data_IF_610697188193
#
_entry.id   IF_610697188193
#
_cell.length_a   1.000
_cell.length_b   1.000
_cell.length_c   1.000
_cell.angle_alpha   90.00
_cell.angle_beta   90.00
_cell.angle_gamma   90.00
#
_symmetry.space_group_name_H-M   'P 1'
#
loop_
_entity.id
_entity.type
_entity.pdbx_description
1 polymer ?
#
# COMPACT_ATOMS: atom_id res chain seq x y z
N UNK A 1 -3.48 19.40 -12.78
CA UNK A 1 -2.36 18.58 -12.31
C UNK A 1 -2.66 17.69 -12.76
N UNK A 2 -2.72 16.58 -13.60
CA UNK A 2 -3.21 15.20 -14.01
C UNK A 2 -2.15 14.96 -15.47
N UNK A 3 -1.87 15.64 -15.84
CA UNK A 3 -0.21 15.53 -17.29
C UNK A 3 0.48 14.87 -16.55
N UNK A 4 0.86 15.50 -15.47
CA UNK A 4 1.98 15.11 -14.60
C UNK A 4 2.28 13.83 -14.20
N UNK A 5 0.94 13.23 -13.75
CA UNK A 5 0.76 11.75 -13.37
C UNK A 5 0.45 10.75 -14.59
N UNK A 6 0.19 11.03 -15.62
CA UNK A 6 -0.36 9.88 -17.30
C UNK A 6 0.99 10.27 -17.99
N UNK A 7 1.94 10.97 -17.44
CA UNK A 7 3.49 11.26 -17.84
C UNK A 7 4.17 10.58 -17.39
N UNK A 8 4.07 10.20 -16.18
CA UNK A 8 5.10 9.32 -14.94
C UNK A 8 4.62 8.06 -15.38
N UNK A 9 3.37 7.39 -15.31
CA UNK A 9 2.75 6.50 -15.71
C UNK A 9 3.74 5.49 -17.20
N UNK A 10 3.28 6.35 -18.22
CA UNK A 10 4.11 6.08 -19.66
C UNK A 10 5.32 5.96 -19.41
N UNK A 11 6.08 7.35 -18.77
CA UNK A 11 7.55 6.81 -18.53
C UNK A 11 7.99 5.78 -17.74
N UNK A 12 7.26 5.19 -16.83
CA UNK A 12 7.31 4.19 -16.05
C UNK A 12 7.19 2.57 -16.77
N UNK A 13 6.14 2.71 -17.70
CA UNK A 13 5.98 1.38 -18.91
C UNK A 13 7.18 1.44 -19.61
N UNK A 14 7.65 2.25 -20.47
CA UNK A 14 9.03 2.63 -21.17
C UNK A 14 9.81 2.58 -20.94
N UNK A 15 10.24 2.58 -19.34
CA UNK A 15 11.36 2.67 -18.76
C UNK A 15 12.15 0.82 -18.85
N UNK A 16 13.48 1.66 -18.97
CA UNK A 16 14.14 0.20 -18.89
C UNK A 16 14.45 -0.34 -17.64
N UNK A 17 14.94 -1.64 -16.99
CA UNK A 17 15.02 -1.99 -15.84
C UNK A 17 16.26 -0.51 -14.61
N UNK A 18 17.00 -0.01 -15.30
CA UNK A 18 17.94 0.44 -14.90
C UNK A 18 17.57 1.85 -14.50
N UNK A 19 16.35 2.80 -15.67
CA UNK A 19 15.63 3.57 -14.80
C UNK A 19 14.82 3.27 -14.20
N UNK A 20 14.26 2.31 -14.36
CA UNK A 20 13.06 1.84 -12.80
C UNK A 20 14.06 2.43 -11.39
N UNK A 21 14.88 1.18 -11.86
CA UNK A 21 15.67 1.62 -10.42
C UNK A 21 16.00 2.71 -9.69
N UNK A 22 16.39 3.91 -10.96
CA UNK A 22 16.54 5.30 -10.72
C UNK A 22 15.68 5.95 -10.47
N UNK A 23 14.05 5.45 -10.96
CA UNK A 23 13.06 6.02 -10.39
C UNK A 23 12.35 5.84 -9.02
N UNK A 24 12.76 4.46 -8.59
CA UNK A 24 12.99 4.00 -6.97
C UNK A 24 13.54 4.28 -6.25
N UNK A 25 14.76 5.09 -6.67
CA UNK A 25 15.82 5.48 -5.54
C UNK A 25 15.30 6.91 -4.94
N UNK A 26 14.94 7.93 -6.31
CA UNK A 26 14.80 9.27 -6.36
C UNK A 26 12.96 9.50 -6.21
N UNK A 27 11.67 8.50 -6.50
CA UNK A 27 10.90 9.24 -6.09
C UNK A 27 9.62 8.04 -5.60
N UNK A 28 10.61 6.66 -4.98
CA UNK A 28 9.25 5.80 -4.61
C UNK A 28 7.90 6.41 -3.96
N UNK A 29 8.10 7.35 -3.20
CA UNK A 29 7.34 7.61 -2.33
C UNK A 29 5.71 8.05 -3.08
N UNK A 30 5.89 9.03 -4.53
CA UNK A 30 4.84 9.70 -5.14
C UNK A 30 4.83 8.11 -6.02
N UNK A 31 5.47 7.37 -6.50
CA UNK A 31 5.12 6.16 -7.02
C UNK A 31 4.53 4.88 -6.44
N UNK A 32 4.50 4.76 -5.01
CA UNK A 32 3.80 3.65 -4.50
C UNK A 32 2.70 4.43 -4.16
N UNK A 33 2.24 5.98 -4.30
CA UNK A 33 0.83 6.75 -4.32
C UNK A 33 0.12 6.75 -4.89
N UNK A 34 0.54 6.74 -6.27
CA UNK A 34 0.00 6.43 -7.77
C UNK A 34 -0.36 4.82 -7.85
N UNK A 35 0.15 4.02 -7.14
CA UNK A 35 -0.04 2.56 -6.70
C UNK A 35 -1.66 2.44 -6.17
N UNK A 36 -1.70 3.35 -5.11
CA UNK A 36 -3.36 3.22 -4.90
C UNK A 36 -4.24 3.76 -5.55
N UNK A 37 -4.45 3.87 -6.30
CA UNK A 37 -5.17 4.78 -6.86
C UNK A 37 -5.74 3.45 -8.08
N UNK A 38 -6.95 3.17 -8.59
CA UNK A 38 -7.27 2.13 -9.52
C UNK A 38 -6.90 2.42 -10.97
N UNK A 39 -6.09 1.28 -11.79
CA UNK A 39 -6.27 0.22 -11.69
C UNK A 39 -4.99 0.01 -11.24
N UNK A 40 -4.06 0.57 -10.19
CA UNK A 40 -2.69 -0.04 -10.22
C UNK A 40 -2.45 -0.60 -9.11
N UNK A 41 -3.03 -0.74 -8.21
CA UNK A 41 -3.19 -1.72 -6.47
C UNK A 41 -2.35 -3.23 -7.19
N UNK A 42 -2.39 -3.42 -8.17
CA UNK A 42 -1.63 -4.69 -8.17
C UNK A 42 0.19 -4.67 -8.53
N UNK A 43 0.34 -3.50 -8.58
CA UNK A 43 1.68 -2.90 -8.32
C UNK A 43 2.11 -2.38 -7.26
N UNK A 44 1.56 -1.86 -6.17
CA UNK A 44 1.64 -1.76 -5.21
C UNK A 44 2.67 -2.68 -4.50
N UNK A 45 2.47 -3.82 -3.69
CA UNK A 45 3.03 -4.42 -3.38
C UNK A 45 4.33 -5.10 -3.49
N UNK A 46 4.28 -5.32 -4.74
CA UNK A 46 5.89 -5.35 -5.12
C UNK A 46 6.83 -4.44 -5.57
N UNK A 47 6.37 -3.51 -6.52
CA UNK A 47 6.96 -2.22 -5.65
C UNK A 47 7.51 -1.58 -4.07
N UNK A 48 6.24 -2.23 -3.18
CA UNK A 48 7.03 -1.61 -2.14
C UNK A 48 8.38 -2.60 -1.34
N UNK A 49 7.74 -3.59 -1.89
CA UNK A 49 9.03 -4.66 -1.64
C UNK A 49 10.58 -4.31 -2.84
N UNK A 50 10.45 -4.14 -3.39
CA UNK A 50 11.80 -3.54 -3.74
C UNK A 50 12.69 -2.45 -2.86
N UNK A 51 11.55 -1.77 -2.55
CA UNK A 51 11.79 0.32 -2.16
C UNK A 51 11.77 -0.31 -0.17
N UNK A 52 11.50 -1.43 -0.21
CA UNK A 52 11.43 -1.89 1.62
C UNK A 52 12.56 -0.81 1.83
N UNK A 53 13.63 -1.30 1.65
CA UNK A 53 14.87 -0.83 2.33
C UNK A 53 14.90 0.81 2.79
N UNK A 54 14.01 1.73 1.54
CA UNK A 54 14.55 3.08 1.34
C UNK A 54 12.99 3.66 2.53
N UNK A 55 12.20 2.97 2.79
CA UNK A 55 10.43 3.25 3.59
C UNK A 55 11.29 3.77 4.70
N UNK A 56 11.33 4.50 5.36
CA UNK A 56 11.44 5.13 6.94
C UNK A 56 10.07 5.14 7.56
N UNK A 57 10.29 5.32 8.83
CA UNK A 57 8.69 5.21 10.13
C UNK A 57 7.53 6.06 9.06
N UNK A 58 8.04 7.56 8.83
CA UNK A 58 7.03 8.08 8.53
C UNK A 58 6.16 8.06 6.95
N UNK A 59 6.96 7.82 6.39
CA UNK A 59 6.94 6.87 5.18
C UNK A 59 6.02 6.02 5.37
N UNK A 60 6.26 5.11 5.69
CA UNK A 60 5.30 3.82 5.86
C UNK A 60 3.75 4.10 6.89
N UNK A 61 3.61 4.86 7.91
CA UNK A 61 2.67 5.42 8.50
C UNK A 61 1.73 6.50 7.58
N UNK A 62 2.24 7.16 6.90
CA UNK A 62 1.76 7.95 5.53
C UNK A 62 0.74 6.51 4.47
N UNK A 63 1.75 5.76 4.28
CA UNK A 63 1.26 4.72 3.43
C UNK A 63 -0.10 4.22 3.94
N UNK A 64 -0.10 3.88 5.05
CA UNK A 64 -0.82 2.96 5.73
C UNK A 64 -2.03 4.04 6.66
N UNK A 65 -1.68 5.33 6.44
CA UNK A 65 -2.92 6.06 6.76
C UNK A 65 -3.77 6.71 5.12
N UNK A 66 -2.87 6.29 4.46
CA UNK A 66 -3.64 6.45 2.74
C UNK A 66 -4.13 4.88 2.65
N UNK A 67 -4.00 3.94 2.57
CA UNK A 67 -4.52 2.59 2.62
C UNK A 67 -6.24 2.85 3.30
N UNK A 68 -6.31 3.27 4.56
CA UNK A 68 -7.08 3.35 5.81
C UNK A 68 -8.01 4.32 4.97
N UNK A 69 -7.74 5.28 4.84
CA UNK A 69 -8.48 6.46 3.96
C UNK A 69 -9.47 5.75 2.51
N UNK A 70 -8.40 5.35 1.74
CA UNK A 70 -8.58 4.47 0.77
C UNK A 70 -10.21 3.25 0.72
N UNK A 71 -9.48 2.95 1.93
CA UNK A 71 -10.80 1.48 2.29
C UNK A 71 -11.76 2.26 2.73
N UNK A 72 -12.10 3.26 3.54
CA UNK A 72 -13.17 3.81 4.36
C UNK A 72 -13.98 4.73 2.94
N UNK A 73 -12.97 5.53 1.63
CA UNK A 73 -13.71 6.55 0.82
C UNK A 73 -14.30 5.11 -0.27
N UNK A 74 -13.37 4.71 -0.52
CA UNK A 74 -13.32 3.98 -2.06
C UNK A 74 -13.75 2.51 -2.35
N UNK A 75 -14.45 2.12 -3.26
CA UNK A 75 -14.92 1.00 -3.28
C UNK A 75 -14.60 0.19 -4.33
N UNK A 76 -13.66 0.67 -5.02
CA UNK A 76 -13.06 0.14 -6.63
C UNK A 76 -12.07 -0.94 -6.21
N UNK A 77 -11.45 -1.13 -5.09
CA UNK A 77 -10.78 -2.66 -4.76
C UNK A 77 -10.83 -2.47 -3.11
N UNK A 78 -10.14 -4.31 -2.99
CA UNK A 78 -10.35 -4.60 -1.55
C UNK A 78 -8.73 -3.87 -0.88
N UNK A 79 -8.78 -2.54 -0.76
CA UNK A 79 -7.77 -2.23 0.18
C UNK A 79 -7.86 -2.68 1.57
N UNK A 80 -8.49 -2.71 2.48
CA UNK A 80 -8.52 -3.94 3.32
C UNK A 80 -7.56 -4.90 3.53
N UNK A 81 -7.56 -5.64 2.34
CA UNK A 81 -6.43 -6.81 2.10
C UNK A 81 -5.41 -6.54 1.60
N UNK A 82 -5.29 -5.31 1.19
CA UNK A 82 -3.99 -4.51 0.23
C UNK A 82 -3.34 -3.54 1.65
N UNK A 83 -3.97 -3.59 2.82
CA UNK A 83 -3.66 -3.22 3.66
C UNK A 83 -2.87 -4.23 4.70
N UNK A 84 -3.59 -5.55 4.72
CA UNK A 84 -3.63 -6.77 5.61
C UNK A 84 -2.21 -6.90 4.53
N UNK A 85 -1.90 -7.51 3.62
CA UNK A 85 -1.12 -7.55 2.74
C UNK A 85 0.38 -7.22 2.99
N UNK A 86 -0.09 -5.62 3.11
CA UNK A 86 1.47 -4.49 2.98
C UNK A 86 2.01 -4.45 4.82
N UNK A 87 0.70 -4.52 5.88
CA UNK A 87 1.27 -4.58 7.09
C UNK A 87 1.98 -5.98 7.09
N UNK A 88 1.55 -7.50 6.84
CA UNK A 88 2.14 -8.52 7.13
C UNK A 88 3.42 -8.11 6.78
N UNK A 89 3.98 -7.73 5.47
CA UNK A 89 5.30 -7.50 5.04
C UNK A 89 6.36 -7.05 5.80
N UNK A 90 5.67 -6.01 6.32
CA UNK A 90 6.37 -4.87 7.19
C UNK A 90 7.38 -5.91 8.06
N UNK A 91 8.62 -5.87 8.35
CA UNK A 91 9.51 -5.82 9.37
C UNK A 91 8.84 -5.50 10.78
N UNK A 92 9.09 -6.59 12.40
CA UNK A 92 8.27 -6.11 13.47
C UNK A 92 9.05 -4.58 14.03
N UNK A 93 10.30 -4.22 13.34
CA UNK A 93 10.92 -2.74 13.62
C UNK A 93 9.83 -1.98 13.51
N UNK A 94 8.53 -1.74 12.61
CA UNK A 94 7.77 -0.91 12.33
C UNK A 94 6.37 -1.30 13.21
N UNK A 95 6.60 -2.36 13.63
CA UNK A 95 5.22 -2.50 14.18
C UNK A 95 4.85 -1.92 15.56
N UNK A 96 6.30 -1.64 16.10
CA UNK A 96 6.31 -1.06 17.42
C UNK A 96 5.98 0.25 17.50
N UNK A 97 6.02 1.06 16.17
CA UNK A 97 5.69 1.96 15.89
C UNK A 97 4.55 2.85 15.56
N UNK A 98 3.72 2.21 15.69
CA UNK A 98 2.16 2.15 15.67
C UNK A 98 1.78 2.63 17.16
N UNK A 99 2.39 4.16 17.34
CA UNK A 99 2.17 4.91 18.06
C UNK A 99 0.68 5.41 18.00
N UNK A 100 -0.01 5.68 16.68
CA UNK A 100 -1.12 6.73 16.46
C UNK A 100 -2.26 5.94 17.26
N UNK A 101 -2.79 5.92 17.91
CA UNK A 101 -4.23 5.01 18.38
C UNK A 101 -5.19 4.74 17.56
N UNK A 102 -5.19 6.05 16.60
CA UNK A 102 -6.39 6.23 15.37
C UNK A 102 -6.03 4.80 14.38
N UNK A 103 -4.59 4.51 14.53
CA UNK A 103 -4.04 3.51 13.35
C UNK A 103 -3.81 2.07 13.94
N UNK A 104 -4.09 2.18 14.84
CA UNK A 104 -4.00 1.22 15.67
C UNK A 104 -5.31 0.50 16.06
N UNK A 105 -6.06 0.96 16.01
CA UNK A 105 -7.64 1.00 16.56
C UNK A 105 -8.06 0.30 14.87
N UNK A 106 -7.77 1.05 13.65
CA UNK A 106 -8.14 0.86 12.69
C UNK A 106 -7.76 -0.59 11.88
N UNK A 107 -6.25 -0.76 12.60
CA UNK A 107 -5.71 -1.93 11.89
C UNK A 107 -6.76 -3.54 12.75
N UNK A 108 -7.00 -2.86 14.18
CA UNK A 108 -7.22 -4.09 14.82
C UNK A 108 -9.13 -4.44 14.01
N UNK A 109 -9.83 -3.30 13.52
CA UNK A 109 -10.92 -3.45 12.64
C UNK A 109 -10.62 -4.09 11.71
N UNK A 110 -10.10 -3.59 10.61
CA UNK A 110 -9.43 -4.34 9.29
C UNK A 110 -8.63 -6.07 9.74
N UNK A 111 -7.88 -6.18 10.64
CA UNK A 111 -7.88 -7.40 11.09
C UNK A 111 -9.46 -8.66 11.69
N UNK A 112 -10.03 -7.99 12.33
CA UNK A 112 -11.50 -8.68 12.65
C UNK A 112 -12.07 -8.51 11.18
N UNK A 113 -12.33 -7.55 10.47
CA UNK A 113 -12.98 -7.71 9.26
C UNK A 113 -12.29 -8.56 8.15
N UNK A 114 -11.36 -9.25 8.38
CA UNK A 114 -10.54 -10.61 7.61
C UNK A 114 -11.10 -11.56 7.92
N UNK A 115 -10.93 -11.73 9.24
CA UNK A 115 -10.96 -13.05 9.78
C UNK A 115 -12.44 -13.34 10.17
N UNK A 116 -13.50 -12.64 9.92
CA UNK A 116 -14.98 -12.72 9.67
C UNK A 116 -15.26 -13.15 8.07
N UNK A 117 -14.40 -12.57 7.16
CA UNK A 117 -14.79 -13.15 5.99
C UNK A 117 -14.42 -14.44 5.61
N UNK A 118 -13.14 -15.09 6.73
CA UNK A 118 -12.74 -15.85 6.08
C UNK A 118 -13.18 -17.08 6.56
N UNK A 119 -14.13 -16.79 7.93
CA UNK A 119 -15.18 -18.07 8.73
C UNK A 119 -16.15 -17.51 7.68
N UNK A 120 -16.77 -16.33 7.30
CA UNK A 120 -18.37 -16.97 6.62
C UNK A 120 -17.42 -17.64 5.19
N UNK A 121 -16.83 -17.82 4.84
CA UNK A 121 -16.06 -18.95 3.56
C UNK A 121 -16.09 -20.17 3.86
N UNK A 122 -15.41 -20.16 5.16
CA UNK A 122 -15.54 -21.91 5.62
C UNK A 122 -16.57 -22.89 5.82
N UNK A 123 -17.84 -22.07 6.29
CA UNK A 123 -19.31 -22.48 6.24
C UNK A 123 -20.17 -22.91 5.23
N UNK A 124 -19.65 -22.69 3.92
CA UNK A 124 -20.34 -23.40 2.61
C UNK A 124 -19.58 -24.35 2.01
N UNK A 125 -19.30 -25.78 2.75
CA UNK A 125 -18.50 -26.84 2.40
C UNK A 125 -19.76 -27.91 2.65
#
# INVERSE_FOLDING_TARGET
>A
MWAKLDDFRFYLYAATKKEEEQILGTNFQTLLFLYLDWPLQSFFLETAEKVWHLIDKSTFNVLLRLICDYEEFKKDFDYARLFADFWNRSSNIWRESAEDPHLSKKIDEIRRRLVQKQIGRSGQN
#
